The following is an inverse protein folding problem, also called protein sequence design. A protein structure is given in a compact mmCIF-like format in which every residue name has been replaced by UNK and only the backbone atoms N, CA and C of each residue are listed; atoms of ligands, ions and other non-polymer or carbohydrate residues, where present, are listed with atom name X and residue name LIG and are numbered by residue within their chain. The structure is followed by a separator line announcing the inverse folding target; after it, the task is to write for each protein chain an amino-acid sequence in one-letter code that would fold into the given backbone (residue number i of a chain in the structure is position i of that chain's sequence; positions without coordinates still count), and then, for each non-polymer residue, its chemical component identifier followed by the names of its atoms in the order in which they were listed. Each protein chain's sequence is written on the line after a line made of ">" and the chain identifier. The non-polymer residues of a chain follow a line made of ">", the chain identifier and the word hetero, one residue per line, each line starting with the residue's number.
data_IF_036679666937
#
_entry.id   IF_036679666937
#
_cell.length_a   1.000
_cell.length_b   1.000
_cell.length_c   1.000
_cell.angle_alpha   90.00
_cell.angle_beta   90.00
_cell.angle_gamma   90.00
#
_symmetry.space_group_name_H-M   'P 1'
#
loop_
_entity.id
_entity.type
_entity.pdbx_description
1 polymer ?
#
# COMPACT_ATOMS: atom_id res chain seq x y z
N UNK A 1 20.39 6.94 -10.01
CA UNK A 1 21.66 6.32 -10.35
C UNK A 1 21.17 5.18 -9.20
N UNK A 2 21.34 5.80 -7.91
CA UNK A 2 21.64 5.03 -6.45
C UNK A 2 19.95 4.17 -6.32
N UNK A 3 18.51 4.27 -6.77
CA UNK A 3 17.54 3.90 -6.51
C UNK A 3 17.69 2.02 -7.62
N UNK A 4 18.23 2.45 -8.66
CA UNK A 4 18.38 0.92 -9.41
C UNK A 4 19.70 0.34 -8.76
N UNK A 5 20.67 0.77 -8.09
CA UNK A 5 21.59 0.05 -7.51
C UNK A 5 20.86 -0.83 -6.28
N UNK A 6 20.03 -0.06 -5.38
CA UNK A 6 19.47 -0.07 -4.52
C UNK A 6 18.81 -1.84 -4.79
N UNK A 7 18.02 -1.30 -5.95
CA UNK A 7 16.57 -2.32 -5.94
C UNK A 7 17.17 -3.82 -6.92
N UNK A 8 18.59 -3.46 -7.55
CA UNK A 8 19.25 -4.79 -8.28
C UNK A 8 19.74 -5.44 -7.41
N UNK A 9 20.46 -4.96 -5.88
CA UNK A 9 20.76 -5.82 -4.89
C UNK A 9 19.84 -6.61 -4.45
N UNK A 10 18.27 -6.31 -4.25
CA UNK A 10 17.05 -6.58 -3.45
C UNK A 10 16.74 -8.12 -4.47
N UNK A 11 16.32 -7.77 -5.80
CA UNK A 11 16.32 -8.75 -6.54
C UNK A 11 17.25 -9.59 -6.39
N UNK A 12 18.84 -9.34 -6.64
CA UNK A 12 19.70 -10.45 -7.17
C UNK A 12 19.69 -11.32 -5.83
N UNK A 13 19.22 -10.62 -4.57
CA UNK A 13 19.28 -11.32 -3.22
C UNK A 13 18.09 -12.54 -3.03
N UNK A 14 17.15 -11.95 -3.88
CA UNK A 14 15.77 -12.83 -3.38
C UNK A 14 15.34 -13.88 -4.47
N UNK A 15 15.77 -13.40 -5.04
CA UNK A 15 15.04 -14.27 -6.95
C UNK A 15 14.58 -15.75 -6.72
N UNK A 16 16.06 -16.05 -5.91
CA UNK A 16 15.64 -17.57 -6.08
C UNK A 16 14.35 -17.88 -4.77
N UNK A 17 13.83 -17.07 -4.17
CA UNK A 17 12.65 -17.48 -2.89
C UNK A 17 11.65 -17.84 -3.61
N UNK A 18 10.65 -18.99 -3.77
CA UNK A 18 9.28 -19.34 -5.06
C UNK A 18 8.34 -18.74 -3.60
N UNK A 19 8.55 -18.24 -2.68
CA UNK A 19 7.28 -17.65 -1.90
C UNK A 19 7.11 -16.38 -2.92
N UNK A 20 8.18 -15.49 -3.07
CA UNK A 20 7.75 -14.26 -3.92
C UNK A 20 7.66 -14.45 -5.02
N UNK A 21 6.24 -13.95 -5.06
CA UNK A 21 4.98 -14.42 -6.45
C UNK A 21 5.39 -13.05 -7.86
N UNK A 22 5.79 -11.48 -7.09
CA UNK A 22 5.77 -10.61 -7.80
C UNK A 22 6.40 -9.56 -7.08
N UNK A 23 7.50 -8.72 -7.51
CA UNK A 23 7.86 -7.11 -6.96
C UNK A 23 7.54 -6.09 -6.96
N UNK A 24 7.07 -5.30 -6.20
CA UNK A 24 7.06 -4.17 -5.83
C UNK A 24 8.20 -2.92 -6.26
N UNK A 25 8.16 -2.09 -7.19
CA UNK A 25 8.66 -1.18 -7.53
C UNK A 25 9.00 0.15 -6.39
N UNK A 26 8.89 0.02 -5.15
CA UNK A 26 8.68 0.88 -4.32
C UNK A 26 7.37 1.26 -3.85
N UNK A 27 6.95 2.67 -2.91
CA UNK A 27 5.55 3.05 -2.49
C UNK A 27 5.94 4.52 -2.16
N UNK A 28 4.93 5.13 -2.32
CA UNK A 28 4.46 6.39 -2.51
C UNK A 28 5.68 7.35 -2.58
N UNK A 29 6.40 7.31 -4.23
CA UNK A 29 7.84 7.87 -4.23
C UNK A 29 7.47 8.48 -5.77
N UNK A 30 6.49 9.31 -5.88
CA UNK A 30 5.65 9.78 -7.08
C UNK A 30 5.98 8.80 -8.06
N UNK A 31 5.26 9.34 -9.33
CA UNK A 31 5.51 8.77 -10.55
C UNK A 31 6.13 9.48 -11.19
N UNK A 32 6.50 8.46 -12.17
CA UNK A 32 7.55 8.86 -13.50
C UNK A 32 8.81 7.59 -14.22
N UNK A 33 9.34 8.52 -15.33
CA UNK A 33 9.89 7.38 -15.92
C UNK A 33 11.40 6.72 -14.85
N UNK A 34 11.63 7.21 -14.15
CA UNK A 34 11.93 6.49 -13.22
C UNK A 34 11.89 5.15 -12.48
N UNK A 35 10.30 5.34 -12.03
CA UNK A 35 9.87 4.05 -11.94
C UNK A 35 10.10 3.00 -12.68
N UNK A 36 9.75 3.41 -13.88
CA UNK A 36 9.83 2.57 -15.36
C UNK A 36 11.26 1.67 -15.90
N UNK A 37 12.38 2.90 -15.36
CA UNK A 37 13.50 2.40 -15.32
C UNK A 37 13.38 1.09 -14.31
N UNK A 38 13.28 1.35 -13.00
CA UNK A 38 13.52 0.24 -11.96
C UNK A 38 12.66 -0.96 -12.24
N UNK A 39 11.69 -1.00 -13.04
CA UNK A 39 10.56 -2.24 -13.11
C UNK A 39 11.59 -2.98 -14.57
N UNK A 40 12.14 -1.83 -15.77
CA UNK A 40 12.31 -2.82 -16.55
C UNK A 40 14.36 -3.35 -16.32
N UNK A 41 14.81 -2.74 -14.80
CA UNK A 41 15.86 -3.17 -14.55
C UNK A 41 15.72 -4.87 -14.26
N UNK A 42 14.53 -4.82 -13.12
CA UNK A 42 14.38 -5.34 -12.11
C UNK A 42 13.52 -6.98 -13.27
N UNK A 43 12.91 -6.72 -14.80
CA UNK A 43 12.73 -7.13 -15.51
C UNK A 43 13.88 -8.31 -16.15
N UNK A 44 14.69 -7.38 -15.92
CA UNK A 44 16.33 -7.96 -16.88
C UNK A 44 17.47 -8.97 -16.00
N UNK A 45 17.02 -8.54 -14.44
CA UNK A 45 17.42 -9.42 -13.79
C UNK A 45 16.47 -10.48 -13.12
N UNK A 46 15.76 -10.42 -13.11
CA UNK A 46 14.51 -11.42 -13.12
C UNK A 46 13.55 -11.23 -13.73
N UNK A 47 13.78 -11.83 -15.04
CA UNK A 47 12.66 -12.16 -16.17
C UNK A 47 11.29 -13.22 -15.60
N UNK A 48 11.24 -13.99 -14.34
CA UNK A 48 10.15 -14.65 -14.18
C UNK A 48 9.06 -14.69 -13.24
N UNK A 49 9.19 -13.30 -13.10
CA UNK A 49 7.88 -12.40 -11.92
C UNK A 49 7.81 -11.04 -12.72
N UNK A 50 6.51 -10.74 -12.10
CA UNK A 50 5.54 -9.85 -12.43
C UNK A 50 5.54 -8.63 -11.42
N UNK A 51 5.86 -7.24 -11.92
CA UNK A 51 5.91 -6.16 -11.33
C UNK A 51 4.71 -5.32 -11.38
N UNK A 52 4.51 -4.72 -9.47
CA UNK A 52 3.74 -3.74 -9.29
C UNK A 52 4.14 -2.56 -8.78
N UNK A 53 3.57 -1.41 -8.72
CA UNK A 53 3.55 -0.03 -8.03
C UNK A 53 2.82 0.47 -7.38
N UNK A 54 1.73 0.23 -7.83
CA UNK A 54 0.56 0.81 -7.32
C UNK A 54 0.04 2.35 -7.63
N UNK A 55 0.56 2.85 -8.84
CA UNK A 55 0.20 4.22 -9.83
C UNK A 55 0.62 5.59 -8.75
N UNK A 56 0.48 5.70 -7.44
CA UNK A 56 0.82 6.35 -6.61
C UNK A 56 0.22 8.21 -7.66
N UNK A 57 -1.25 7.84 -7.83
CA UNK A 57 -2.13 8.95 -8.16
C UNK A 57 -2.86 9.41 -7.12
N UNK A 58 -3.07 10.57 -7.15
CA UNK A 58 -4.27 11.30 -6.35
C UNK A 58 -5.19 11.81 -7.52
N UNK A 59 -5.33 11.57 -8.33
CA UNK A 59 -5.38 12.04 -10.14
C UNK A 59 -7.20 11.49 -10.12
N UNK A 60 -7.87 12.90 -10.03
CA UNK A 60 -9.33 11.89 -9.80
C UNK A 60 -10.11 11.50 -10.98
N UNK A 61 -9.16 11.53 -12.10
CA UNK A 61 -9.35 10.82 -13.38
C UNK A 61 -8.61 9.47 -13.73
N UNK A 62 -8.15 9.22 -12.34
CA UNK A 62 -7.29 7.66 -12.40
C UNK A 62 -7.15 7.25 -13.49
N UNK A 63 -6.22 8.10 -13.96
CA UNK A 63 -4.90 8.19 -14.81
C UNK A 63 -4.00 6.94 -14.85
N UNK A 64 -3.27 5.81 -15.46
CA UNK A 64 -2.89 5.00 -15.63
C UNK A 64 -1.28 5.80 -15.53
N UNK A 65 -0.84 6.26 -14.18
CA UNK A 65 0.54 6.82 -14.66
C UNK A 65 2.04 6.41 -14.49
N UNK A 66 1.91 4.58 -14.40
CA UNK A 66 2.97 4.00 -14.33
C UNK A 66 2.65 3.07 -15.22
N UNK A 67 2.60 2.86 -16.68
CA UNK A 67 2.14 1.93 -17.69
C UNK A 67 2.59 0.56 -17.73
N UNK A 68 4.06 0.72 -16.99
CA UNK A 68 5.12 -0.07 -17.25
C UNK A 68 4.74 -1.72 -16.15
N UNK A 69 4.20 -1.25 -14.53
CA UNK A 69 3.55 -2.29 -14.28
C UNK A 69 2.79 -3.14 -14.52
N UNK A 70 2.98 -4.65 -14.26
CA UNK A 70 2.23 -5.54 -14.75
C UNK A 70 0.74 -5.49 -13.66
N UNK A 71 0.94 -5.59 -12.99
CA UNK A 71 -0.55 -5.60 -11.66
C UNK A 71 -1.10 -3.87 -11.86
N UNK A 72 -2.36 -4.00 -11.71
CA UNK A 72 -2.64 -2.82 -11.13
C UNK A 72 -2.74 -2.58 -9.73
N UNK A 73 -2.28 -1.81 -8.75
CA UNK A 73 -2.20 -1.71 -7.38
C UNK A 73 -3.07 -0.80 -6.79
N UNK A 74 -4.62 -0.18 -6.69
CA UNK A 74 -5.02 1.01 -6.62
C UNK A 74 -4.34 0.88 -4.39
N UNK A 75 -4.66 1.88 -4.53
CA UNK A 75 -4.34 2.12 -2.79
C UNK A 75 -6.09 2.73 -1.88
N UNK A 76 -6.66 2.03 -1.06
CA UNK A 76 -7.52 2.55 -0.34
C UNK A 76 -8.88 3.07 -1.50
N UNK A 77 -9.36 2.65 -2.31
CA UNK A 77 -10.14 2.87 -3.29
C UNK A 77 -11.14 2.16 -2.78
N UNK A 78 -12.53 2.61 -2.92
CA UNK A 78 -13.89 2.55 -2.39
C UNK A 78 -14.43 1.66 -3.38
N UNK A 79 -15.00 0.66 -2.67
CA UNK A 79 -16.32 -0.54 -3.44
C UNK A 79 -16.40 0.13 -4.81
N UNK A 80 -16.63 1.07 -4.76
CA UNK A 80 -17.91 1.69 -5.91
C UNK A 80 -16.61 2.19 -7.03
N UNK A 81 -15.43 2.73 -6.72
CA UNK A 81 -14.02 3.21 -7.71
C UNK A 81 -13.43 1.87 -7.92
N UNK A 82 -13.50 0.97 -7.14
CA UNK A 82 -12.86 -0.48 -7.44
C UNK A 82 -13.57 -1.15 -8.42
N UNK A 83 -15.06 -1.37 -8.38
CA UNK A 83 -16.18 -1.78 -9.47
C UNK A 83 -15.73 -0.65 -10.83
N UNK A 84 -16.31 0.57 -10.60
CA UNK A 84 -16.57 1.47 -11.93
C UNK A 84 -15.07 1.70 -12.54
N UNK A 85 -14.01 1.83 -11.68
CA UNK A 85 -12.52 2.31 -12.10
C UNK A 85 -11.45 1.20 -12.89
N UNK A 86 -11.81 0.11 -12.50
CA UNK A 86 -10.96 -1.09 -12.66
C UNK A 86 -11.31 -2.22 -12.86
N UNK A 87 -12.72 -2.80 -12.04
CA UNK A 87 -13.11 -4.23 -12.68
C UNK A 87 -14.00 -4.54 -13.96
N UNK A 88 -14.82 -3.24 -14.06
CA UNK A 88 -15.55 -2.92 -15.19
C UNK A 88 -14.93 -2.39 -16.68
N UNK A 89 -13.59 -1.66 -16.47
CA UNK A 89 -12.60 -1.66 -17.43
C UNK A 89 -12.50 -2.42 -18.38
N UNK A 90 -12.50 -2.05 -19.66
CA UNK A 90 -12.79 -3.50 -20.68
C UNK A 90 -11.38 -3.51 -21.01
N UNK A 91 -11.58 -5.13 -21.06
CA UNK A 91 -9.76 -5.73 -21.20
C UNK A 91 -8.85 -4.79 -22.44
N UNK A 92 -9.51 -4.28 -23.31
CA UNK A 92 -9.01 -3.81 -24.65
C UNK A 92 -8.65 -2.47 -24.24
N UNK A 93 -8.91 -1.61 -22.90
CA UNK A 93 -8.13 -0.77 -22.55
C UNK A 93 -7.81 -0.63 -21.66
N UNK A 94 -7.33 -1.80 -20.71
CA UNK A 94 -6.38 -2.22 -19.87
C UNK A 94 -6.45 -3.64 -19.78
N UNK A 95 -5.75 -4.49 -19.78
CA UNK A 95 -5.65 -5.99 -19.61
C UNK A 95 -5.12 -6.38 -18.01
N UNK A 96 -4.52 -6.04 -17.32
CA UNK A 96 -4.13 -5.99 -16.45
C UNK A 96 -4.97 -6.28 -15.16
N UNK A 97 -4.58 -7.67 -14.39
CA UNK A 97 -5.13 -7.61 -13.22
C UNK A 97 -4.94 -6.41 -12.09
N UNK A 98 -5.78 -6.92 -10.89
CA UNK A 98 -4.92 -5.92 -9.78
C UNK A 98 -5.04 -6.51 -9.01
N UNK A 99 -4.27 -5.90 -8.12
CA UNK A 99 -4.29 -6.74 -6.17
C UNK A 99 -3.90 -5.28 -5.75
N UNK A 100 -5.07 -4.99 -4.70
CA UNK A 100 -5.26 -3.58 -3.75
C UNK A 100 -3.73 -3.67 -3.19
N UNK A 101 -2.85 -3.20 -3.12
CA UNK A 101 -1.71 -2.95 -2.34
C UNK A 101 -1.85 -2.73 -1.12
N UNK A 102 -2.67 -1.78 -0.77
CA UNK A 102 -3.14 -1.30 0.43
C UNK A 102 -4.90 -1.06 0.59
N UNK A 103 -5.75 -1.24 1.15
CA UNK A 103 -7.24 -1.75 0.82
C UNK A 103 -8.33 -0.86 2.24
N UNK A 104 -7.74 -1.89 3.18
CA UNK A 104 -8.12 -1.11 4.57
C UNK A 104 -7.45 -1.05 5.11
N UNK A 105 -7.67 0.04 5.82
CA UNK A 105 -6.65 0.12 7.78
C UNK A 105 -6.94 -0.21 8.62
N UNK A 106 -6.66 -1.43 9.03
CA UNK A 106 -6.57 -1.78 10.32
C UNK A 106 -6.65 -0.96 11.79
N UNK A 107 -6.66 0.09 11.76
CA UNK A 107 -6.39 1.62 12.77
C UNK A 107 -7.69 1.20 13.54
N UNK A 108 -7.10 0.57 14.60
CA UNK A 108 -8.03 0.63 16.35
C UNK A 108 -9.32 -0.49 15.99
N UNK A 109 -10.51 -0.08 16.51
CA UNK A 109 -12.09 -0.76 15.54
C UNK A 109 -11.93 0.08 14.22
N UNK A 110 -11.60 -0.64 13.59
CA UNK A 110 -11.35 -0.81 12.23
C UNK A 110 -12.17 -1.75 11.29
N UNK A 111 -11.53 -2.38 9.63
CA UNK A 111 -11.76 -3.22 9.13
C UNK A 111 -13.27 -3.33 8.78
N UNK A 112 -14.05 -2.57 8.73
CA UNK A 112 -15.18 -2.23 8.41
C UNK A 112 -15.14 -2.32 7.00
N UNK A 113 -16.67 -3.15 6.55
CA UNK A 113 -16.50 -3.28 5.01
C UNK A 113 -16.20 -4.15 3.81
N UNK A 114 -15.33 -5.36 4.81
CA UNK A 114 -14.53 -6.41 4.08
C UNK A 114 -15.74 -7.37 3.22
N UNK A 115 -16.87 -7.27 3.44
CA UNK A 115 -17.76 -8.01 2.64
C UNK A 115 -17.87 -7.20 1.72
N UNK A 116 -18.25 -5.72 1.19
CA UNK A 116 -18.19 -5.55 -0.18
C UNK A 116 -16.94 -5.70 -1.07
N UNK A 117 -16.08 -5.33 -0.28
CA UNK A 117 -14.79 -5.70 -0.61
C UNK A 117 -14.32 -7.34 -1.73
N UNK A 118 -15.11 -8.30 -0.82
CA UNK A 118 -15.00 -9.24 -1.26
C UNK A 118 -15.91 -10.26 -1.93
N UNK A 119 -16.92 -9.52 -2.42
CA UNK A 119 -17.75 -9.91 -3.10
C UNK A 119 -17.72 -9.44 -4.25
N UNK A 120 -17.11 -8.31 -4.59
CA UNK A 120 -16.48 -7.52 -5.66
C UNK A 120 -15.20 -8.26 -6.13
N UNK A 121 -14.36 -8.82 -5.38
CA UNK A 121 -13.34 -9.92 -5.46
C UNK A 121 -13.71 -11.11 -6.21
N UNK A 122 -15.13 -11.56 -5.53
CA UNK A 122 -15.55 -12.96 -6.25
C UNK A 122 -16.65 -12.72 -7.45
N UNK A 123 -17.19 -11.66 -7.69
CA UNK A 123 -17.75 -11.10 -8.79
C UNK A 123 -17.17 -11.07 -10.39
N UNK A 124 -15.99 -10.31 -9.87
CA UNK A 124 -14.85 -9.78 -11.11
C UNK A 124 -13.77 -10.59 -11.23
N UNK A 125 -13.10 -11.01 -11.69
CA UNK A 125 -12.05 -12.39 -12.26
C UNK A 125 -10.77 -10.92 -12.46
N UNK A 126 -10.83 -10.34 -12.80
CA UNK A 126 -10.12 -8.87 -12.63
C UNK A 126 -9.45 -8.64 -11.48
N UNK A 127 -10.40 -8.79 -10.37
CA UNK A 127 -10.10 -8.55 -8.95
C UNK A 127 -9.21 -9.84 -8.48
N UNK A 128 -8.11 -9.72 -7.57
CA UNK A 128 -6.94 -10.80 -7.25
C UNK A 128 -7.02 -10.86 -6.09
N UNK A 129 -7.75 -10.11 -5.16
CA UNK A 129 -7.67 -9.40 -4.02
C UNK A 129 -6.66 -8.01 -3.28
N UNK A 130 -6.56 -8.15 -2.35
CA UNK A 130 -5.26 -7.14 -2.05
C UNK A 130 -4.55 -7.14 -0.51
N UNK A 131 -3.68 -6.34 0.02
CA UNK A 131 -3.31 -6.52 1.55
C UNK A 131 -4.09 -5.33 2.50
N UNK A 132 -4.50 -5.97 3.27
CA UNK A 132 -4.99 -5.18 4.55
C UNK A 132 -3.77 -4.57 5.30
N UNK A 133 -3.92 -2.93 5.70
CA UNK A 133 -2.95 -2.29 6.28
C UNK A 133 -2.94 -2.11 7.67
N UNK A 134 -2.83 -2.55 8.56
CA UNK A 134 -0.97 -3.54 8.50
C UNK A 134 -1.41 -4.44 9.73
N UNK A 135 0.08 -5.08 9.93
CA UNK A 135 -0.36 -6.32 10.34
C UNK A 135 -0.13 -6.19 11.80
N UNK A 136 0.98 -4.91 12.08
CA UNK A 136 0.51 -5.06 13.84
C UNK A 136 1.09 -3.21 14.21
N UNK A 137 0.37 -3.14 15.62
CA UNK A 137 1.06 -1.34 15.85
C UNK A 137 1.90 -1.57 16.33
N UNK A 138 2.87 -0.28 15.23
CA UNK A 138 4.20 -0.19 15.76
C UNK A 138 4.56 0.67 17.16
N UNK A 139 3.63 0.42 18.02
CA UNK A 139 4.29 0.99 19.50
C UNK A 139 4.94 0.57 20.36
N UNK A 140 5.41 1.67 21.05
CA UNK A 140 6.87 1.09 21.99
C UNK A 140 6.17 1.19 23.20
N UNK A 141 6.40 0.49 23.88
CA UNK A 141 6.28 0.37 25.65
C UNK A 141 6.74 1.55 26.20
N UNK A 142 6.57 2.60 26.58
CA UNK A 142 6.73 3.92 27.67
C UNK A 142 5.97 4.25 28.87
N UNK A 143 6.75 4.92 29.70
CA UNK A 143 5.77 5.73 30.48
C UNK A 143 5.43 7.01 29.79
N UNK A 144 3.96 6.93 30.14
CA UNK A 144 3.02 8.23 30.03
C UNK A 144 4.07 8.91 30.58
N UNK A 145 4.40 10.52 29.42
CA UNK A 145 4.80 11.61 30.60
C UNK A 145 4.27 12.78 30.18
N UNK A 146 2.96 13.36 31.14
CA UNK A 146 2.21 14.60 31.32
C UNK A 146 2.98 15.65 31.44
N UNK A 147 2.37 16.63 30.03
CA UNK A 147 2.96 17.38 30.24
C UNK A 147 1.90 18.84 30.41
N UNK A 148 1.72 19.75 31.40
CA UNK A 148 0.60 20.63 31.85
C UNK A 148 0.79 21.83 30.84
N UNK A 149 -0.27 21.95 29.72
CA UNK A 149 0.00 23.55 28.77
C UNK A 149 -0.45 24.73 29.73
N UNK A 150 0.48 25.68 29.08
CA UNK A 150 0.35 27.17 30.01
C UNK A 150 -0.65 28.19 29.77
N UNK A 151 -1.93 27.17 29.09
CA UNK A 151 -3.14 27.90 29.27
C UNK A 151 -3.89 28.00 30.56
N UNK A 152 -4.67 28.83 30.75
CA UNK A 152 -5.40 29.18 32.18
C UNK A 152 -6.44 28.13 32.75
N UNK A 153 -6.75 27.15 31.32
CA UNK A 153 -7.04 25.45 31.85
C UNK A 153 -6.22 24.29 32.57
N UNK A 154 -5.20 24.86 32.06
CA UNK A 154 -4.05 23.85 33.11
C UNK A 154 -4.35 22.43 32.38
N UNK A 155 -4.44 22.38 30.72
CA UNK A 155 -4.61 21.28 30.41
C UNK A 155 -3.45 20.09 30.11
N UNK A 156 -3.83 18.70 30.64
CA UNK A 156 -2.81 17.80 30.66
C UNK A 156 -3.17 16.88 29.34
N UNK A 157 -1.69 17.17 29.18
CA UNK A 157 -1.52 16.22 27.55
C UNK A 157 -0.61 15.56 27.79
N UNK A 158 -0.82 14.15 27.19
CA UNK A 158 0.22 13.22 27.43
C UNK A 158 1.06 13.42 25.78
N UNK A 159 2.81 13.25 26.05
CA UNK A 159 3.63 13.43 25.06
C UNK A 159 4.41 12.34 25.34
N UNK A 160 3.90 11.91 23.76
CA UNK A 160 4.62 10.00 23.15
C UNK A 160 5.85 10.71 22.72
N UNK A 161 6.97 9.82 23.07
CA UNK A 161 8.06 9.95 21.51
C UNK A 161 7.57 9.28 20.44
N UNK A 162 7.41 9.54 19.51
CA UNK A 162 7.08 9.19 18.37
C UNK A 162 6.90 7.62 18.07
N UNK A 163 5.94 7.14 17.13
CA UNK A 163 5.21 7.15 16.04
C UNK A 163 3.75 6.72 16.31
N UNK A 164 2.38 7.77 16.08
CA UNK A 164 1.72 6.36 15.72
C UNK A 164 0.20 7.81 15.72
N UNK A 165 -0.61 7.05 14.47
CA UNK A 165 -1.93 7.48 14.22
C UNK A 165 -2.85 6.11 14.90
N UNK A 166 -2.70 5.75 15.87
CA UNK A 166 -2.92 4.85 16.64
C UNK A 166 -3.40 4.70 18.08
N UNK A 167 -4.30 4.15 18.64
CA UNK A 167 -5.14 3.97 20.01
C UNK A 167 -4.29 3.98 20.70
N UNK A 168 -4.54 4.56 22.51
CA UNK A 168 -4.09 4.11 23.73
C UNK A 168 -4.28 2.88 23.99
N UNK A 169 -3.54 1.92 24.36
CA UNK A 169 -3.29 0.64 24.67
C UNK A 169 -3.03 1.23 26.11
N UNK A 170 -3.98 1.62 27.11
CA UNK A 170 -3.77 1.62 28.31
C UNK A 170 -3.99 0.85 29.23
N UNK A 171 -3.16 -0.15 29.14
CA UNK A 171 -2.80 -1.60 29.88
C UNK A 171 -3.21 -0.09 31.73
N UNK A 172 -4.15 -0.34 32.45
CA UNK A 172 -4.51 -0.14 33.83
C UNK A 172 -3.77 -1.46 34.90
N UNK A 173 -2.34 -0.94 34.80
CA UNK A 173 -2.23 -1.53 36.24
C UNK A 173 -2.69 -0.42 38.18
#
# INVERSE_FOLDING_TARGET
>A
MHILTDYGEWVLRDRNRACIIFWSAGNESGFGNNICEVIKEGKRLDPSRIFMYGGNTDDPAWKNEVPCEDIIGPRYATPYELRTRIAQVPESQDPRPSFMDEYVAATGNGAGGLDEYWDLIYEFPRLTGGAIWDYVSPGITEKIRLLTDNSPNHINTAVKAVASWFLLNSAME
#
